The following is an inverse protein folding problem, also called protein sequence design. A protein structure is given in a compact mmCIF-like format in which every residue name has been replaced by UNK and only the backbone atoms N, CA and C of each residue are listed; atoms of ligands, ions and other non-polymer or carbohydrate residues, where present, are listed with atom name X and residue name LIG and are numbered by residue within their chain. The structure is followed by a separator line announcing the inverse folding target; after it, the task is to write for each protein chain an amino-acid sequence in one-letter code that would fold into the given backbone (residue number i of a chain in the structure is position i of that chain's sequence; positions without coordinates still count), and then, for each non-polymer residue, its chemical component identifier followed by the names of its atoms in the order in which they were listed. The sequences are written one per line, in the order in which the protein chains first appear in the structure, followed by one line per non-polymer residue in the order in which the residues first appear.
data_IF_231718483082
#
_entry.id   IF_231718483082
#
_cell.length_a   1.000
_cell.length_b   1.000
_cell.length_c   1.000
_cell.angle_alpha   90.00
_cell.angle_beta   90.00
_cell.angle_gamma   90.00
#
_symmetry.space_group_name_H-M   'P 1'
#
loop_
_entity.id
_entity.type
_entity.pdbx_description
1 polymer ?
#
# COMPACT_ATOMS: atom_id res chain seq x y z
N UNK A 1 -16.26 12.85 -11.51
CA UNK A 1 -15.43 11.84 -11.96
C UNK A 1 -14.31 11.27 -10.98
N UNK A 2 -14.28 10.59 -10.07
CA UNK A 2 -12.84 9.90 -9.80
C UNK A 2 -11.60 9.28 -10.59
N UNK A 3 -10.76 9.62 -10.94
CA UNK A 3 -10.17 8.97 -11.26
C UNK A 3 -9.18 8.03 -10.64
N UNK A 4 -9.37 6.27 -11.01
CA UNK A 4 -8.57 5.30 -10.28
C UNK A 4 -7.70 5.26 -10.76
N UNK A 5 -6.63 4.73 -11.82
CA UNK A 5 -6.08 4.85 -11.95
C UNK A 5 -4.12 6.32 -12.05
N UNK A 6 -3.30 5.72 -10.75
CA UNK A 6 -2.44 6.69 -10.75
C UNK A 6 -1.81 5.98 -11.59
N UNK A 7 -1.31 4.91 -13.14
CA UNK A 7 -0.32 4.22 -13.44
C UNK A 7 -0.86 4.23 -15.17
N UNK A 8 -0.07 4.22 -16.12
CA UNK A 8 -0.58 4.04 -17.47
C UNK A 8 -0.45 2.32 -17.78
N UNK A 9 -1.79 1.56 -18.26
CA UNK A 9 -1.56 0.39 -19.16
C UNK A 9 -1.71 0.47 -20.00
N UNK A 10 -0.90 -0.75 -20.92
CA UNK A 10 -0.72 -0.48 -22.14
C UNK A 10 -0.78 -2.05 -23.01
N UNK A 11 -1.25 -2.64 -23.42
CA UNK A 11 -1.18 -3.73 -24.14
C UNK A 11 0.28 -3.68 -25.14
N UNK A 12 1.09 -4.60 -25.07
CA UNK A 12 2.09 -4.91 -25.98
C UNK A 12 2.26 -6.04 -26.64
N UNK A 13 3.11 -6.23 -28.06
CA UNK A 13 3.05 -7.31 -29.04
C UNK A 13 3.89 -7.17 -30.05
N UNK A 14 4.99 -7.90 -29.91
CA UNK A 14 6.14 -7.77 -31.13
C UNK A 14 5.86 -8.23 -32.28
N UNK A 15 4.43 -8.95 -32.38
CA UNK A 15 4.41 -9.15 -33.87
C UNK A 15 3.14 -8.48 -34.30
N UNK A 16 2.55 -7.27 -33.51
CA UNK A 16 1.71 -5.99 -34.26
C UNK A 16 2.47 -4.89 -33.85
N UNK A 17 3.51 -4.25 -35.27
CA UNK A 17 3.04 -3.12 -35.51
C UNK A 17 3.01 -2.03 -34.58
N UNK A 18 1.70 -1.70 -34.52
CA UNK A 18 1.03 -0.82 -34.12
C UNK A 18 1.08 -0.39 -32.68
N UNK A 19 1.11 -1.74 -32.07
CA UNK A 19 1.30 -1.95 -30.58
C UNK A 19 3.09 -1.43 -30.17
N UNK A 20 3.75 -2.11 -31.04
CA UNK A 20 5.12 -1.38 -31.21
C UNK A 20 5.26 -0.30 -31.01
N UNK A 21 4.76 0.72 -32.04
CA UNK A 21 5.00 2.22 -32.35
C UNK A 21 4.43 2.74 -30.92
N UNK A 22 2.88 2.08 -30.65
CA UNK A 22 2.10 3.05 -29.18
C UNK A 22 3.08 2.70 -27.87
N UNK A 23 3.58 1.80 -27.87
CA UNK A 23 4.73 1.48 -26.61
C UNK A 23 5.81 2.56 -26.71
N UNK A 24 6.80 2.29 -28.19
CA UNK A 24 7.74 3.36 -28.13
C UNK A 24 6.94 4.43 -27.89
N UNK A 25 6.16 5.11 -28.69
CA UNK A 25 5.55 6.54 -28.33
C UNK A 25 5.59 6.64 -26.34
N UNK A 26 4.86 5.63 -25.88
CA UNK A 26 4.94 5.75 -24.55
C UNK A 26 6.54 6.27 -23.65
N UNK A 27 6.85 5.08 -24.07
CA UNK A 27 8.44 4.97 -23.88
C UNK A 27 9.29 6.37 -24.21
N UNK A 28 8.96 7.09 -24.93
CA UNK A 28 9.62 8.43 -25.61
C UNK A 28 9.02 9.48 -24.46
N UNK A 29 8.00 9.54 -24.04
CA UNK A 29 7.08 10.49 -23.68
C UNK A 29 7.69 10.43 -22.03
N UNK A 30 7.69 9.09 -21.30
CA UNK A 30 8.60 8.61 -20.03
C UNK A 30 9.90 9.52 -20.50
N UNK A 31 11.24 9.25 -21.16
CA UNK A 31 11.78 9.77 -21.46
C UNK A 31 12.32 10.75 -21.44
N UNK A 32 11.62 11.47 -22.42
CA UNK A 32 11.91 12.97 -23.19
C UNK A 32 10.80 13.90 -23.13
N UNK A 33 9.42 13.38 -22.92
CA UNK A 33 8.22 14.34 -22.44
C UNK A 33 7.62 14.70 -23.63
N UNK A 34 8.05 13.77 -24.46
CA UNK A 34 7.21 13.97 -25.88
C UNK A 34 5.80 13.42 -25.96
N UNK A 35 5.22 14.18 -26.95
CA UNK A 35 3.50 13.77 -27.23
C UNK A 35 2.72 12.55 -26.81
N UNK A 36 2.31 11.81 -25.85
CA UNK A 36 1.48 10.32 -26.58
C UNK A 36 0.33 11.26 -27.28
N UNK A 37 -0.17 9.78 -27.36
CA UNK A 37 -1.96 9.96 -27.85
C UNK A 37 -2.66 9.88 -26.64
N UNK A 38 -3.44 10.66 -26.44
CA UNK A 38 -4.65 10.94 -25.44
C UNK A 38 -5.71 10.17 -25.51
N UNK A 39 -5.51 9.25 -26.14
CA UNK A 39 -6.91 8.08 -26.80
C UNK A 39 -7.07 6.99 -25.59
N UNK A 40 -7.97 6.59 -25.17
CA UNK A 40 -8.22 5.36 -24.58
C UNK A 40 -8.82 4.77 -25.48
N UNK A 41 -7.97 3.14 -25.05
CA UNK A 41 -9.28 1.84 -25.65
C UNK A 41 -9.45 0.97 -24.43
N UNK A 42 -10.34 1.06 -23.91
CA UNK A 42 -10.83 0.42 -22.55
C UNK A 42 -11.81 -1.13 -23.37
N UNK A 43 -12.22 -1.27 -25.14
CA UNK A 43 -12.78 -2.42 -25.23
C UNK A 43 -12.14 -3.66 -24.87
N UNK A 44 -12.47 -4.34 -24.56
CA UNK A 44 -11.93 -5.86 -23.90
C UNK A 44 -11.55 -6.63 -25.48
N UNK A 45 -12.44 -6.50 -26.34
CA UNK A 45 -12.32 -6.76 -28.08
C UNK A 45 -10.81 -6.59 -28.48
N UNK A 46 -10.46 -5.25 -27.90
CA UNK A 46 -9.23 -4.46 -28.48
C UNK A 46 -7.85 -4.30 -27.74
N UNK A 47 -6.60 -4.39 -28.31
CA UNK A 47 -5.63 -4.11 -27.29
C UNK A 47 -5.74 -2.84 -26.32
N UNK A 48 -5.96 -3.21 -25.44
CA UNK A 48 -6.57 -1.86 -24.25
C UNK A 48 -5.39 -1.47 -23.93
N UNK A 49 -5.72 0.51 -24.26
CA UNK A 49 -4.53 1.11 -23.47
C UNK A 49 -5.19 2.06 -22.91
N UNK A 50 -4.79 2.58 -21.67
CA UNK A 50 -5.07 3.68 -20.40
C UNK A 50 -4.04 4.35 -19.98
N UNK A 51 -4.24 5.66 -20.33
CA UNK A 51 -3.67 6.27 -19.97
C UNK A 51 -3.59 6.81 -18.28
N UNK A 52 -2.94 7.36 -17.72
CA UNK A 52 -3.33 7.57 -16.37
C UNK A 52 -4.17 9.18 -16.08
N UNK A 53 -5.18 9.14 -15.50
CA UNK A 53 -5.78 10.37 -15.61
C UNK A 53 -7.27 10.02 -16.37
N UNK A 54 -7.12 8.98 -17.29
CA UNK A 54 -8.39 8.90 -18.36
C UNK A 54 -9.41 7.98 -17.83
N UNK A 55 -9.23 7.02 -16.95
CA UNK A 55 -10.39 5.77 -16.64
C UNK A 55 -11.15 6.37 -15.63
N UNK A 56 -12.63 5.68 -15.14
CA UNK A 56 -13.22 6.43 -14.19
C UNK A 56 -13.65 4.91 -13.50
N UNK A 57 -14.47 4.81 -12.63
CA UNK A 57 -15.29 3.73 -12.56
C UNK A 57 -16.50 3.63 -13.29
N UNK A 58 -17.08 4.49 -13.57
CA UNK A 58 -18.02 4.51 -14.27
C UNK A 58 -17.87 4.09 -16.05
N UNK A 59 -16.65 4.66 -16.61
CA UNK A 59 -15.72 3.89 -17.78
C UNK A 59 -15.49 2.20 -17.95
N UNK A 60 -14.85 1.95 -17.03
CA UNK A 60 -14.60 0.68 -16.59
C UNK A 60 -16.12 -0.22 -16.09
N UNK A 61 -17.16 0.37 -15.72
CA UNK A 61 -18.50 -0.43 -15.62
C UNK A 61 -18.51 -1.00 -14.58
N UNK A 62 -19.64 -1.22 -14.20
CA UNK A 62 -19.60 -1.94 -13.08
C UNK A 62 -19.42 -3.65 -12.97
N UNK A 63 -19.39 -4.38 -11.88
CA UNK A 63 -18.70 -5.28 -11.71
C UNK A 63 -19.40 -6.59 -12.45
N UNK A 64 -19.65 -7.79 -12.29
CA UNK A 64 -20.52 -8.77 -13.29
C UNK A 64 -21.70 -9.46 -12.13
N UNK A 65 -22.35 -7.97 -11.13
CA UNK A 65 -23.46 -8.29 -10.43
C UNK A 65 -24.45 -7.39 -10.76
N UNK A 66 -25.61 -7.10 -10.20
CA UNK A 66 -26.76 -6.31 -10.88
C UNK A 66 -26.39 -4.92 -10.91
N UNK A 67 -26.51 -4.18 -12.07
CA UNK A 67 -26.00 -3.13 -12.54
C UNK A 67 -27.16 -2.30 -11.42
N UNK A 68 -27.95 -2.43 -11.03
CA UNK A 68 -28.97 -1.22 -9.98
C UNK A 68 -28.27 -1.44 -8.62
N UNK A 69 -27.55 -2.27 -8.08
CA UNK A 69 -26.81 -2.48 -6.85
C UNK A 69 -25.23 -1.19 -6.99
N UNK A 70 -24.63 -1.46 -8.34
CA UNK A 70 -23.90 -0.62 -8.30
C UNK A 70 -24.39 0.97 -8.65
N UNK A 71 -24.80 1.51 -9.31
CA UNK A 71 -25.10 2.63 -9.26
C UNK A 71 -26.20 3.03 -7.95
N UNK A 72 -26.41 2.48 -7.11
CA UNK A 72 -26.33 2.85 -5.39
C UNK A 72 -25.35 2.95 -4.69
N UNK A 73 -24.31 2.34 -4.70
CA UNK A 73 -23.32 1.91 -4.04
C UNK A 73 -22.16 3.28 -3.34
N UNK A 74 -22.54 3.78 -2.07
CA UNK A 74 -21.42 4.15 -1.93
C UNK A 74 -20.45 4.48 -1.69
N UNK A 75 -20.03 3.10 -1.82
CA UNK A 75 -18.30 2.72 -2.01
C UNK A 75 -18.26 1.95 -3.48
N UNK A 76 -18.17 2.26 -4.22
CA UNK A 76 -18.05 0.98 -5.63
C UNK A 76 -17.12 0.68 -5.51
N UNK A 77 -15.73 0.42 -5.01
CA UNK A 77 -14.47 -0.47 -4.98
C UNK A 77 -14.95 -1.41 -4.24
N UNK A 78 -15.94 -1.14 -3.41
CA UNK A 78 -16.02 -2.49 -2.15
C UNK A 78 -16.99 -3.68 -2.99
N UNK A 79 -17.78 -3.21 -3.73
CA UNK A 79 -18.35 -4.47 -5.01
C UNK A 79 -17.57 -4.86 -5.58
N UNK A 80 -16.43 -4.52 -6.37
CA UNK A 80 -15.56 -4.90 -7.35
C UNK A 80 -14.45 -6.13 -6.04
N UNK A 81 -13.83 -5.77 -5.04
CA UNK A 81 -13.65 -6.60 -3.68
C UNK A 81 -13.85 -7.92 -3.46
N UNK A 82 -15.74 -7.59 -4.04
CA UNK A 82 -16.19 -8.75 -3.12
C UNK A 82 -16.53 -9.61 -4.34
N UNK A 83 -16.69 -9.19 -6.05
CA UNK A 83 -16.39 -10.30 -7.02
C UNK A 83 -15.73 -10.58 -7.14
N UNK A 84 -14.36 -9.96 -7.25
CA UNK A 84 -13.18 -10.84 -7.46
C UNK A 84 -12.98 -11.52 -5.93
N UNK A 85 -13.47 -11.98 -5.12
CA UNK A 85 -13.48 -12.87 -3.83
C UNK A 85 -14.11 -13.89 -4.00
N UNK A 86 -15.34 -13.53 -5.00
CA UNK A 86 -16.28 -14.51 -5.08
C UNK A 86 -15.51 -15.32 -6.11
N UNK A 87 -15.07 -14.53 -7.12
CA UNK A 87 -14.59 -15.41 -8.58
C UNK A 87 -13.45 -16.43 -8.92
N UNK A 88 -12.54 -15.75 -8.04
CA UNK A 88 -11.37 -16.21 -7.52
C UNK A 88 -11.26 -17.06 -6.30
N UNK A 89 -10.05 -18.08 -5.78
CA UNK A 89 -10.16 -18.81 -4.75
C UNK A 89 -9.07 -17.88 -3.96
N UNK A 90 -9.14 -17.61 -2.83
CA UNK A 90 -8.89 -16.54 -1.48
C UNK A 90 -7.47 -17.75 -1.40
N UNK A 91 -5.95 -17.42 -1.62
CA UNK A 91 -5.24 -18.08 -1.02
C UNK A 91 -4.75 -17.10 0.28
N UNK A 92 -5.10 -18.03 1.44
CA UNK A 92 -4.20 -17.17 2.63
C UNK A 92 -2.95 -17.54 2.22
N UNK A 93 -2.15 -16.37 1.56
CA UNK A 93 -0.71 -16.14 1.70
C UNK A 93 -0.15 -16.24 3.19
N UNK A 94 0.33 -17.63 3.64
CA UNK A 94 1.25 -17.69 4.69
C UNK A 94 2.35 -16.36 4.39
N UNK A 95 1.89 -15.37 5.31
CA UNK A 95 2.42 -14.15 5.49
C UNK A 95 3.42 -14.79 6.62
N UNK A 96 4.84 -15.51 5.54
CA UNK A 96 5.72 -15.78 6.58
C UNK A 96 5.72 -14.33 7.39
N UNK A 97 5.69 -14.21 8.80
CA UNK A 97 5.84 -13.22 9.54
C UNK A 97 7.49 -13.10 9.73
N UNK A 98 8.00 -12.67 8.17
CA UNK A 98 9.29 -12.51 8.93
C UNK A 98 9.84 -11.63 10.37
N UNK A 99 9.90 -11.91 11.20
CA UNK A 99 10.48 -11.54 13.08
C UNK A 99 10.89 -10.27 12.64
N UNK A 100 11.02 -9.07 13.34
CA UNK A 100 11.17 -7.60 12.92
C UNK A 100 12.97 -7.89 12.83
N UNK A 101 13.48 -8.78 13.37
CA UNK A 101 15.06 -9.30 13.17
C UNK A 101 15.23 -9.60 12.03
N UNK A 102 14.62 -9.73 11.38
CA UNK A 102 14.78 -10.33 9.23
C UNK A 102 14.96 -9.88 8.69
N UNK A 103 14.85 -8.60 8.74
CA UNK A 103 14.44 -7.53 7.73
C UNK A 103 16.01 -6.41 7.89
N UNK A 104 16.62 -6.74 6.28
CA UNK A 104 17.24 -5.73 6.03
C UNK A 104 17.11 -4.39 6.20
N UNK A 105 17.23 -4.03 7.41
CA UNK A 105 16.89 -2.52 7.92
C UNK A 105 17.70 -1.30 7.20
N UNK A 106 17.31 -0.36 6.83
CA UNK A 106 18.37 1.03 5.88
C UNK A 106 18.55 1.47 7.13
N UNK A 107 19.90 2.21 7.22
CA UNK A 107 19.95 3.20 8.26
C UNK A 107 19.77 4.58 7.79
N UNK A 108 18.46 4.60 8.77
CA UNK A 108 17.61 6.07 8.97
C UNK A 108 17.76 7.02 10.44
N UNK A 109 18.46 7.99 9.92
CA UNK A 109 19.14 8.86 11.51
C UNK A 109 17.75 9.07 12.08
N UNK A 110 16.76 9.61 11.61
CA UNK A 110 15.73 9.84 12.60
C UNK A 110 15.27 8.89 13.32
N UNK A 111 14.66 7.53 12.86
CA UNK A 111 14.37 6.42 13.07
C UNK A 111 14.93 6.13 14.28
N UNK A 112 16.55 6.04 14.22
CA UNK A 112 17.47 5.79 15.09
C UNK A 112 17.91 6.48 16.20
N UNK A 113 17.66 7.69 16.04
CA UNK A 113 17.18 8.94 17.37
C UNK A 113 16.53 8.18 17.98
N UNK A 114 15.14 8.52 17.56
CA UNK A 114 14.01 7.93 17.89
C UNK A 114 13.78 6.76 18.96
N UNK A 115 14.56 5.49 18.42
CA UNK A 115 14.85 4.55 19.04
C UNK A 115 15.61 4.64 20.44
N UNK A 116 16.85 5.70 20.02
CA UNK A 116 17.82 5.70 21.24
C UNK A 116 16.97 6.50 22.06
N UNK A 117 15.97 7.48 21.93
CA UNK A 117 15.82 8.57 22.99
C UNK A 117 14.57 7.54 23.83
N UNK A 118 14.06 6.07 23.50
CA UNK A 118 12.60 5.69 23.73
C UNK A 118 13.55 4.87 24.56
N UNK A 119 14.97 4.58 24.29
CA UNK A 119 15.44 3.20 25.11
C UNK A 119 15.94 3.94 26.13
N UNK A 120 16.52 5.19 26.13
CA UNK A 120 17.42 5.87 27.48
C UNK A 120 16.12 6.34 28.25
N UNK A 121 15.33 6.51 27.76
CA UNK A 121 13.79 6.87 28.85
C UNK A 121 12.92 5.59 29.77
N UNK A 122 13.55 4.79 28.97
CA UNK A 122 12.62 3.49 29.51
C UNK A 122 13.70 2.96 30.53
N UNK A 123 15.00 3.11 30.36
CA UNK A 123 16.36 2.46 31.36
C UNK A 123 16.23 3.44 32.46
N UNK A 124 16.13 4.73 32.38
CA UNK A 124 15.56 5.54 33.28
C UNK A 124 14.50 5.83 34.48
N UNK A 125 13.27 4.80 33.61
CA UNK A 125 12.09 4.50 34.43
C UNK A 125 12.09 3.42 35.38
N UNK A 126 13.13 2.19 34.21
CA UNK A 126 13.23 1.19 35.45
C UNK A 126 14.37 1.23 36.51
N UNK A 127 15.62 2.10 36.08
CA UNK A 127 16.31 2.94 37.70
C UNK A 127 15.52 3.54 38.61
N UNK A 128 14.72 4.47 38.36
CA UNK A 128 13.64 5.34 39.48
C UNK A 128 12.87 4.19 39.56
N UNK A 129 12.26 3.39 39.11
CA UNK A 129 11.22 2.05 40.38
C UNK A 129 12.32 1.53 40.93
N UNK A 130 13.68 1.15 40.39
CA UNK A 130 14.41 0.12 41.49
C UNK A 130 14.56 0.59 42.37
N UNK A 131 14.97 2.18 42.54
CA UNK A 131 15.50 3.26 43.66
C UNK A 131 14.73 3.45 44.52
N UNK A 132 13.55 3.45 43.93
CA UNK A 132 11.88 3.71 45.01
C UNK A 132 11.31 2.13 45.58
N UNK A 133 11.82 1.51 44.88
CA UNK A 133 11.80 0.18 45.86
C UNK A 133 12.43 -0.37 46.91
N UNK A 134 13.55 -0.07 46.51
CA UNK A 134 14.75 0.16 47.38
C UNK A 134 14.83 1.30 48.77
N UNK A 135 14.52 2.01 48.81
CA UNK A 135 14.09 3.17 49.64
C UNK A 135 12.91 2.89 50.71
N UNK A 136 11.91 2.24 49.62
CA UNK A 136 10.79 1.78 50.72
C UNK A 136 11.24 0.50 51.30
N UNK A 137 11.83 -0.45 51.13
CA UNK A 137 12.81 -1.60 51.80
C UNK A 137 13.44 -1.04 52.76
N UNK A 138 13.86 -0.22 52.73
CA UNK A 138 15.00 0.40 53.63
C UNK A 138 14.43 0.99 54.90
N UNK A 139 13.25 1.82 54.48
CA UNK A 139 12.27 2.77 55.76
C UNK A 139 11.31 1.56 56.38
N UNK A 140 11.04 0.32 56.00
CA UNK A 140 10.18 -0.56 56.40
C UNK A 140 11.24 -1.16 57.14
N UNK A 141 12.25 -1.34 56.94
CA UNK A 141 13.71 -2.54 57.74
C UNK A 141 13.67 -1.74 59.55
N UNK A 142 13.74 0.04 58.78
CA UNK A 142 14.13 1.14 60.33
C UNK A 142 12.61 0.62 60.67
N UNK A 143 11.47 0.73 60.89
CA UNK A 143 10.23 0.43 61.01
C UNK A 143 10.39 -0.80 61.76
N UNK A 144 10.59 -1.66 61.54
CA UNK A 144 10.41 -3.00 62.22
C UNK A 144 11.68 -3.06 63.01
N UNK A 145 12.82 -2.74 63.23
CA UNK A 145 13.48 -2.52 64.25
C UNK A 145 13.31 -1.72 65.78
N UNK A 146 12.28 -1.00 65.53
CA UNK A 146 12.11 -0.35 66.50
C UNK A 146 10.52 -1.04 67.22
#
# INVERSE_FOLDING_TARGET
MEVITLLTFSFYSSHNEQLIRVGRSFLSHFAFGTTVPRTKVDDHNKPIYVVCGMDTFESIGPPPIDTATFSRAGQPIHLWKQAFTDHFPQTEAELEKKSTEDQELFSEPIIDNLIAKREKDLEMYIKQKKDRQAAEARAAEKIKAI
#
